data_IF_078791361935
#
_entry.id   IF_078791361935
#
_cell.length_a   1.000
_cell.length_b   1.000
_cell.length_c   1.000
_cell.angle_alpha   90.00
_cell.angle_beta   90.00
_cell.angle_gamma   90.00
#
_symmetry.space_group_name_H-M   'P 1'
#
loop_
_entity.id
_entity.type
_entity.pdbx_description
1 polymer ?
#
# COMPACT_ATOMS: atom_id res chain seq x y z
N UNK A 1 47.61 -29.14 0.28
CA UNK A 1 46.76 -28.41 1.69
C UNK A 1 46.15 -27.20 0.55
N UNK A 2 45.04 -26.87 -0.09
CA UNK A 2 44.78 -25.80 -0.13
C UNK A 2 44.75 -24.28 0.45
N UNK A 3 44.95 -23.17 0.39
CA UNK A 3 44.96 -22.09 0.97
C UNK A 3 43.46 -21.62 1.00
N UNK A 4 42.86 -21.65 2.46
CA UNK A 4 41.47 -20.94 2.11
C UNK A 4 41.46 -19.48 1.23
N UNK A 5 40.21 -19.39 0.43
CA UNK A 5 40.08 -18.69 -0.50
C UNK A 5 39.59 -17.20 0.77
N UNK A 6 40.16 -15.91 0.82
CA UNK A 6 40.04 -15.03 1.81
C UNK A 6 38.97 -14.13 0.33
N UNK A 7 37.66 -13.83 0.75
CA UNK A 7 37.12 -13.01 -0.12
C UNK A 7 37.04 -11.54 0.71
N UNK A 8 37.61 -10.33 -0.57
CA UNK A 8 37.51 -9.49 0.50
C UNK A 8 36.26 -8.28 0.29
N UNK A 9 35.30 -8.64 -0.11
CA UNK A 9 33.95 -7.84 0.00
C UNK A 9 32.92 -8.61 0.19
N UNK A 10 31.70 -7.94 1.20
CA UNK A 10 30.72 -9.18 1.28
C UNK A 10 29.57 -9.30 -0.01
N UNK A 11 29.66 -8.48 -0.81
CA UNK A 11 28.92 -8.73 -2.09
C UNK A 11 29.64 -10.65 -2.88
N UNK A 12 30.76 -10.29 -2.50
CA UNK A 12 31.98 -11.39 -3.36
C UNK A 12 31.84 -12.41 -2.16
N UNK A 13 31.64 -12.33 -1.04
CA UNK A 13 31.26 -13.38 0.01
C UNK A 13 29.88 -14.18 -0.44
N UNK A 14 28.70 -13.15 -0.27
CA UNK A 14 27.65 -13.81 -0.66
C UNK A 14 27.36 -14.24 -1.89
N UNK A 15 28.25 -14.25 -3.15
CA UNK A 15 28.03 -14.94 -4.28
C UNK A 15 28.93 -16.19 -4.70
N UNK A 16 29.95 -16.08 -3.52
CA UNK A 16 30.39 -17.48 -3.68
C UNK A 16 30.07 -18.30 -2.64
N UNK A 17 29.34 -17.66 -1.18
CA UNK A 17 28.23 -18.64 -0.75
C UNK A 17 27.33 -19.25 -1.62
N UNK A 18 26.72 -18.59 -2.35
CA UNK A 18 25.63 -19.36 -3.41
C UNK A 18 26.20 -20.05 -4.63
N UNK A 19 26.88 -19.87 -4.93
CA UNK A 19 27.87 -20.55 -5.78
C UNK A 19 28.27 -22.33 -5.48
N UNK A 20 28.49 -21.88 -4.00
CA UNK A 20 28.83 -23.31 -3.20
C UNK A 20 27.76 -23.73 -2.98
N UNK A 21 26.24 -23.30 -2.50
CA UNK A 21 25.40 -23.69 -2.46
C UNK A 21 24.61 -24.37 -3.95
N UNK A 22 25.08 -23.71 -4.65
CA UNK A 22 24.19 -24.61 -6.13
C UNK A 22 25.06 -25.72 -6.21
N UNK A 23 26.81 -25.60 -5.65
CA UNK A 23 27.19 -27.18 -6.27
C UNK A 23 27.21 -27.76 -5.31
N UNK A 24 26.72 -27.79 -4.20
CA UNK A 24 26.15 -28.75 -3.00
C UNK A 24 24.95 -29.31 -3.44
N UNK A 25 24.51 -28.74 -4.38
CA UNK A 25 22.64 -28.74 -4.58
C UNK A 25 23.11 -29.72 -6.15
N UNK A 26 23.65 -29.42 -7.02
CA UNK A 26 24.32 -30.07 -7.98
C UNK A 26 24.33 -31.68 -7.47
N UNK A 27 25.99 -31.35 -6.97
CA UNK A 27 26.40 -32.81 -6.87
C UNK A 27 25.26 -33.82 -6.08
N UNK A 28 24.97 -33.08 -4.53
CA UNK A 28 24.33 -34.29 -3.60
C UNK A 28 22.42 -34.14 -4.55
N UNK A 29 22.34 -33.84 -5.69
CA UNK A 29 21.24 -33.78 -6.06
C UNK A 29 19.97 -35.19 -6.07
N UNK A 30 20.54 -36.60 -6.46
CA UNK A 30 19.90 -37.39 -6.21
C UNK A 30 20.12 -38.20 -4.78
N UNK A 31 20.53 -38.03 -3.81
CA UNK A 31 20.89 -38.28 -2.27
C UNK A 31 20.27 -37.29 -2.04
N UNK A 32 19.91 -36.14 -1.98
CA UNK A 32 18.38 -35.63 -1.42
C UNK A 32 16.93 -35.76 -1.61
N UNK A 33 17.30 -36.25 -3.01
CA UNK A 33 15.98 -36.49 -4.05
C UNK A 33 15.51 -38.08 -3.54
N UNK A 34 16.60 -38.71 -2.88
CA UNK A 34 16.78 -40.62 -2.83
C UNK A 34 15.80 -40.20 -1.22
N UNK A 35 16.84 -39.32 -0.39
CA UNK A 35 16.45 -39.43 1.01
C UNK A 35 14.67 -38.60 1.20
N UNK A 36 14.51 -37.71 0.36
CA UNK A 36 13.14 -37.69 0.13
C UNK A 36 11.95 -38.85 0.08
N UNK A 37 12.30 -39.37 -0.85
CA UNK A 37 11.90 -40.60 -1.24
C UNK A 37 11.72 -42.18 -0.62
N UNK A 38 12.26 -41.82 0.18
CA UNK A 38 12.96 -42.82 1.72
C UNK A 38 11.79 -42.22 2.83
N UNK A 39 11.62 -40.88 2.67
CA UNK A 39 10.80 -40.13 3.97
C UNK A 39 9.28 -40.50 3.67
N UNK A 40 8.77 -40.21 2.21
CA UNK A 40 7.96 -40.56 1.90
C UNK A 40 7.31 -42.05 2.13
N UNK A 41 8.54 -42.86 1.47
CA UNK A 41 8.01 -44.36 1.63
C UNK A 41 8.12 -45.18 2.79
N UNK A 42 8.83 -44.21 4.04
CA UNK A 42 9.21 -45.34 5.54
C UNK A 42 7.48 -44.56 6.08
N UNK A 43 6.44 -43.75 5.62
CA UNK A 43 5.10 -43.05 6.10
C UNK A 43 4.28 -44.09 5.72
N UNK A 44 4.26 -45.20 5.13
CA UNK A 44 3.33 -46.11 4.37
C UNK A 44 3.32 -47.20 5.65
N UNK A 45 3.09 -47.26 6.96
CA UNK A 45 2.00 -47.75 7.84
C UNK A 45 1.35 -47.02 8.57
N UNK A 46 -0.13 -46.96 8.06
CA UNK A 46 -0.94 -45.70 8.32
C UNK A 46 -1.30 -45.10 9.65
N UNK A 47 -1.85 -44.12 10.05
CA UNK A 47 -2.61 -43.79 9.95
C UNK A 47 -3.60 -43.52 8.39
N UNK A 48 -5.05 -43.96 8.09
CA UNK A 48 -5.83 -42.88 7.67
C UNK A 48 -6.41 -41.76 8.10
N UNK A 49 -5.41 -40.84 7.93
CA UNK A 49 -5.54 -39.45 8.21
C UNK A 49 -6.22 -38.87 6.99
N UNK A 50 -7.43 -39.08 7.25
CA UNK A 50 -8.18 -38.06 6.03
C UNK A 50 -7.57 -37.15 5.26
N UNK A 51 -6.58 -37.13 4.08
CA UNK A 51 -6.03 -36.01 3.49
C UNK A 51 -6.58 -34.94 3.16
N UNK A 52 -8.00 -34.81 2.99
CA UNK A 52 -8.83 -34.23 2.62
C UNK A 52 -9.23 -33.17 3.58
N UNK A 53 -9.45 -33.60 4.85
CA UNK A 53 -9.71 -32.77 6.06
C UNK A 53 -8.39 -32.05 6.71
N UNK A 54 -7.16 -32.63 6.93
CA UNK A 54 -5.35 -31.69 6.50
C UNK A 54 -5.74 -31.26 5.66
N UNK A 55 -5.91 -31.23 4.48
CA UNK A 55 -5.87 -30.38 3.28
C UNK A 55 -7.12 -28.69 3.57
N UNK A 56 -8.26 -29.54 4.30
CA UNK A 56 -9.23 -28.32 4.56
C UNK A 56 -8.75 -27.44 5.73
N UNK A 57 -7.90 -28.02 6.88
CA UNK A 57 -7.44 -27.50 8.28
C UNK A 57 -6.60 -26.70 7.45
N UNK A 58 -5.35 -27.20 6.90
CA UNK A 58 -4.25 -26.58 6.37
C UNK A 58 -4.68 -24.97 5.24
N UNK A 59 -5.95 -25.29 4.60
CA UNK A 59 -6.37 -24.38 3.70
C UNK A 59 -6.87 -23.11 4.91
N UNK A 60 -7.57 -23.78 6.13
CA UNK A 60 -8.37 -22.84 6.86
C UNK A 60 -7.07 -21.88 7.98
N UNK A 61 -6.10 -22.51 7.91
CA UNK A 61 -5.24 -21.80 8.76
C UNK A 61 -4.43 -20.87 7.49
N UNK A 62 -3.80 -21.38 6.52
CA UNK A 62 -3.19 -20.30 5.80
C UNK A 62 -4.39 -18.86 5.26
N UNK A 63 -5.71 -19.31 5.16
CA UNK A 63 -6.62 -17.71 5.55
C UNK A 63 -6.51 -16.97 6.27
N UNK A 64 -6.36 -17.70 7.79
CA UNK A 64 -6.44 -16.98 9.05
C UNK A 64 -5.16 -15.99 9.31
N UNK A 65 -4.30 -16.98 8.43
CA UNK A 65 -2.77 -16.34 8.54
C UNK A 65 -2.70 -15.19 7.67
N UNK A 66 -3.24 -15.35 6.48
CA UNK A 66 -3.16 -14.12 5.68
C UNK A 66 -4.06 -12.87 5.93
N UNK A 67 -5.30 -13.41 6.21
CA UNK A 67 -6.27 -12.22 7.11
C UNK A 67 -5.77 -11.64 8.19
N UNK A 68 -5.01 -11.95 8.88
CA UNK A 68 -4.44 -11.06 10.26
C UNK A 68 -3.29 -10.45 9.79
N UNK A 69 -2.39 -11.28 8.76
CA UNK A 69 -1.10 -10.09 8.06
C UNK A 69 -1.95 -8.59 7.56
N UNK A 70 -2.96 -9.13 6.13
CA UNK A 70 -3.77 -7.96 5.71
C UNK A 70 -4.63 -6.89 6.78
N UNK A 71 -5.01 -7.65 7.31
CA UNK A 71 -5.72 -6.54 8.49
C UNK A 71 -4.71 -5.82 9.01
N UNK A 72 -3.74 -6.26 9.69
CA UNK A 72 -2.40 -5.14 10.35
C UNK A 72 -2.26 -4.29 9.28
N UNK A 73 -1.26 -4.57 8.21
CA UNK A 73 -1.01 -3.90 7.02
C UNK A 73 -2.38 -2.70 6.92
N UNK A 74 -3.38 -3.12 6.41
CA UNK A 74 -4.75 -2.11 6.51
C UNK A 74 -4.89 -1.29 7.60
N UNK A 75 -4.76 -1.60 9.05
CA UNK A 75 -4.80 -1.08 9.81
C UNK A 75 -3.77 -0.08 9.85
N UNK A 76 -2.95 -0.28 9.98
CA UNK A 76 -1.63 0.57 10.20
C UNK A 76 -1.31 1.93 9.02
N UNK A 77 -2.02 1.21 7.56
CA UNK A 77 -2.02 2.33 6.66
C UNK A 77 -3.32 3.32 6.49
N UNK A 78 -4.51 2.87 7.53
CA UNK A 78 -6.15 3.56 7.60
C UNK A 78 -5.52 4.33 8.42
N UNK A 79 -4.23 3.80 10.25
CA UNK A 79 -4.05 5.12 10.49
C UNK A 79 -2.94 5.93 9.97
N UNK A 80 -2.23 5.87 9.39
CA UNK A 80 -1.24 6.67 8.81
C UNK A 80 -2.09 7.51 8.00
N UNK A 81 -3.09 7.62 7.05
CA UNK A 81 -3.70 8.16 6.45
C UNK A 81 -4.70 9.15 6.83
N UNK A 82 -5.04 8.37 8.51
CA UNK A 82 -5.60 9.42 9.00
C UNK A 82 -4.97 10.50 9.42
N UNK A 83 -3.78 10.16 10.48
CA UNK A 83 -2.70 11.15 10.87
C UNK A 83 -2.17 12.23 9.80
N UNK A 84 -2.19 12.20 8.54
CA UNK A 84 -1.47 12.57 7.52
C UNK A 84 -2.62 13.37 6.84
N UNK A 85 -3.66 12.99 6.46
CA UNK A 85 -4.82 13.65 5.78
C UNK A 85 -6.27 14.21 7.09
N UNK A 86 -6.26 13.66 7.52
CA UNK A 86 -7.34 13.92 8.73
C UNK A 86 -8.67 13.09 8.25
N UNK A 87 -9.95 13.49 8.60
CA UNK A 87 -10.87 12.71 7.83
C UNK A 87 -11.65 13.40 6.82
N UNK A 88 -10.79 14.21 6.29
CA UNK A 88 -11.06 15.41 5.39
C UNK A 88 -10.32 15.40 4.24
N UNK A 89 -10.65 14.53 3.00
CA UNK A 89 -9.92 14.89 1.64
C UNK A 89 -9.22 16.57 1.36
N UNK A 90 -10.71 17.47 1.14
CA UNK A 90 -10.96 18.90 0.85
C UNK A 90 -9.65 19.26 1.90
N UNK A 91 -9.91 19.49 3.11
CA UNK A 91 -9.55 20.19 4.00
C UNK A 91 -7.99 19.63 4.39
N UNK A 92 -7.43 18.62 3.41
CA UNK A 92 -5.98 18.46 3.65
C UNK A 92 -5.41 19.18 2.18
N UNK A 93 -6.09 19.43 1.28
CA UNK A 93 -5.57 19.66 -0.13
C UNK A 93 -5.69 21.37 -0.09
N UNK A 94 -6.12 21.51 0.86
CA UNK A 94 -6.66 23.10 1.31
C UNK A 94 -5.32 23.71 1.92
N UNK A 95 -5.22 22.74 2.70
CA UNK A 95 -3.94 23.06 3.80
C UNK A 95 -2.13 22.88 3.05
N UNK A 96 -2.50 21.89 1.61
CA UNK A 96 -1.09 21.88 1.15
C UNK A 96 -1.17 23.20 -0.28
N UNK A 97 -2.54 23.36 -0.27
CA UNK A 97 -2.37 24.55 -1.35
C UNK A 97 -2.61 25.73 -0.51
N UNK A 98 -2.57 25.84 0.98
CA UNK A 98 -2.35 26.93 2.09
C UNK A 98 -0.79 27.22 2.34
N UNK A 99 -0.13 26.28 2.19
CA UNK A 99 1.52 26.47 2.40
C UNK A 99 2.13 26.29 1.00
N UNK A 100 1.71 25.92 -0.24
CA UNK A 100 2.08 26.80 -1.32
C UNK A 100 2.14 28.27 -1.27
N UNK A 101 0.58 28.87 -1.05
CA UNK A 101 0.49 30.04 -1.37
C UNK A 101 1.16 30.59 -0.19
N UNK A 102 1.52 30.32 0.80
CA UNK A 102 2.83 31.00 1.78
C UNK A 102 4.20 31.08 1.38
N UNK A 103 4.63 30.00 0.23
CA UNK A 103 5.75 30.40 0.06
C UNK A 103 5.72 30.92 -1.41
N UNK A 104 4.60 31.54 -1.74
CA UNK A 104 5.10 32.69 -2.78
C UNK A 104 6.19 34.11 -2.16
N UNK A 105 6.91 34.18 -2.93
CA UNK A 105 7.84 35.10 -2.34
C UNK A 105 7.73 36.75 -3.03
N UNK A 106 8.08 37.63 -2.26
CA UNK A 106 7.69 39.50 -2.64
C UNK A 106 7.68 39.64 -3.88
N UNK A 107 8.87 38.64 -4.57
CA UNK A 107 8.85 39.19 -5.59
C UNK A 107 8.10 38.63 -7.37
N UNK A 108 6.91 38.28 -7.02
CA UNK A 108 6.04 38.06 -8.02
C UNK A 108 6.29 36.54 -8.73
N UNK A 109 7.44 35.72 -8.04
CA UNK A 109 7.51 34.68 -8.77
C UNK A 109 7.07 33.67 -8.24
N UNK A 110 7.24 32.39 -8.55
CA UNK A 110 6.40 30.78 -8.39
C UNK A 110 6.38 30.52 -6.88
N UNK A 111 5.34 30.38 -6.22
CA UNK A 111 5.62 29.37 -4.95
C UNK A 111 6.32 28.26 -5.24
N UNK A 112 6.46 27.65 -3.88
CA UNK A 112 7.66 26.14 -3.98
C UNK A 112 6.45 24.85 -4.13
N UNK A 113 6.41 24.70 -5.72
CA UNK A 113 5.73 23.39 -6.02
C UNK A 113 6.27 22.05 -5.45
N UNK A 114 7.29 21.90 -4.85
CA UNK A 114 7.77 21.14 -4.30
C UNK A 114 6.88 20.45 -2.95
N UNK A 115 5.95 21.41 -2.52
CA UNK A 115 5.40 21.38 -1.35
C UNK A 115 4.35 20.54 -2.01
N UNK A 116 3.27 20.79 -3.33
CA UNK A 116 2.41 19.94 -4.16
C UNK A 116 3.14 18.48 -4.49
N UNK A 117 4.40 18.08 -4.82
CA UNK A 117 5.07 16.72 -5.18
C UNK A 117 5.23 16.17 -4.34
N UNK A 118 5.79 16.65 -3.25
CA UNK A 118 5.87 15.94 -1.87
C UNK A 118 4.40 15.42 -1.19
N UNK A 119 3.48 16.49 -0.88
CA UNK A 119 1.97 15.49 -1.24
C UNK A 119 2.09 14.73 -1.85
N UNK A 120 1.76 14.88 -3.33
CA UNK A 120 1.51 13.55 -4.27
C UNK A 120 2.09 12.22 -3.86
N UNK A 121 3.56 12.31 -3.68
CA UNK A 121 4.38 11.25 -3.10
C UNK A 121 3.95 10.78 -2.07
N UNK A 122 3.74 11.21 -0.77
CA UNK A 122 3.26 10.52 0.19
C UNK A 122 2.12 10.05 0.28
N UNK A 123 0.77 10.59 -0.37
CA UNK A 123 -0.23 10.18 -0.51
C UNK A 123 -0.19 8.68 -1.15
N UNK A 124 0.58 9.17 -2.71
CA UNK A 124 1.11 8.04 -3.17
C UNK A 124 1.48 6.44 -2.98
N UNK A 125 2.87 6.49 -1.82
CA UNK A 125 3.41 5.93 -1.27
C UNK A 125 2.32 5.02 0.18
N UNK A 126 1.21 5.65 0.64
CA UNK A 126 0.41 4.92 1.20
C UNK A 126 -0.54 4.24 0.50
N UNK A 127 -1.14 4.48 -1.17
CA UNK A 127 -1.66 3.63 -1.90
C UNK A 127 -1.25 2.75 -2.62
N UNK A 128 0.18 2.66 -2.67
CA UNK A 128 0.71 1.80 -3.49
C UNK A 128 1.05 0.61 -2.20
N UNK A 129 0.72 0.89 -0.61
CA UNK A 129 1.39 0.18 -0.04
C UNK A 129 -0.37 -1.16 0.30
N UNK A 130 -1.62 -0.23 -0.50
CA UNK A 130 -2.49 -0.62 0.16
C UNK A 130 -3.30 -1.13 -0.94
N UNK A 131 -3.23 -1.09 -2.48
CA UNK A 131 -3.34 -1.42 -3.34
C UNK A 131 -3.56 -3.76 -3.06
N UNK A 132 -1.79 -4.00 -2.84
CA UNK A 132 -1.81 -5.00 -3.02
C UNK A 132 -2.39 -5.57 -2.03
N UNK A 133 -2.55 -5.34 -1.08
CA UNK A 133 -3.54 -5.51 0.54
C UNK A 133 -5.01 -5.44 0.12
N UNK A 134 -5.62 -4.80 -0.31
CA UNK A 134 -6.99 -5.11 -1.18
C UNK A 134 -7.00 -6.14 -2.08
N UNK A 135 -6.41 -5.79 -3.31
CA UNK A 135 -6.16 -7.67 -3.79
C UNK A 135 -5.95 -8.69 -3.55
N UNK A 136 -5.05 -8.95 -2.16
CA UNK A 136 -4.71 -9.77 -1.31
C UNK A 136 -6.25 -10.54 -0.96
N UNK A 137 -6.94 -9.65 -0.17
CA UNK A 137 -7.62 -9.53 0.45
C UNK A 137 -8.83 -9.93 -0.31
N UNK A 138 -9.23 -9.50 -1.98
CA UNK A 138 -9.92 -9.90 -2.95
C UNK A 138 -10.04 -11.64 -3.12
N UNK A 139 -9.20 -11.81 -3.06
CA UNK A 139 -8.59 -12.91 -3.88
C UNK A 139 -8.64 -14.22 -3.19
N UNK A 140 -8.39 -13.92 -1.88
CA UNK A 140 -8.78 -14.68 -0.25
C UNK A 140 -10.15 -14.82 0.09
N UNK A 141 -10.79 -13.80 0.11
CA UNK A 141 -11.68 -13.99 0.96
C UNK A 141 -12.91 -13.18 0.08
N UNK A 142 -12.70 -12.71 -1.16
CA UNK A 142 -13.46 -11.77 -2.44
C UNK A 142 -14.25 -10.54 -1.94
N UNK A 143 -14.97 -10.42 -1.99
CA UNK A 143 -16.23 -9.10 -1.99
C UNK A 143 -16.63 -8.90 -0.68
N UNK A 144 -15.80 -9.03 0.48
CA UNK A 144 -16.51 -9.03 2.05
C UNK A 144 -16.02 -7.67 2.40
N UNK A 145 -16.84 -7.23 3.62
CA UNK A 145 -16.50 -5.94 4.69
C UNK A 145 -15.52 -5.65 5.07
N UNK A 146 -14.29 -6.59 4.87
CA UNK A 146 -12.90 -6.25 4.93
C UNK A 146 -12.35 -5.81 3.65
N UNK A 147 -12.56 -6.19 2.83
CA UNK A 147 -12.00 -5.68 0.99
C UNK A 147 -13.04 -3.98 0.99
N UNK A 148 -14.51 -4.02 1.52
CA UNK A 148 -14.57 -3.02 1.48
C UNK A 148 -14.35 -1.59 2.16
N UNK A 149 -14.00 -1.94 3.31
CA UNK A 149 -12.75 -1.09 4.39
C UNK A 149 -11.40 -1.00 3.40
N UNK A 150 -11.13 -1.93 2.51
CA UNK A 150 -9.83 -1.73 2.02
C UNK A 150 -10.23 -1.27 0.72
N UNK A 151 -11.29 -0.65 0.14
CA UNK A 151 -11.42 -0.33 -1.05
C UNK A 151 -12.18 1.34 -0.34
N UNK A 152 -12.37 1.31 0.52
CA UNK A 152 -12.57 2.73 0.77
C UNK A 152 -11.55 3.62 1.71
N UNK A 153 -10.66 2.93 1.84
CA UNK A 153 -8.97 3.58 1.96
C UNK A 153 -8.32 4.17 0.58
N UNK A 154 -8.17 3.22 -0.16
CA UNK A 154 -8.19 3.09 -1.57
C UNK A 154 -8.49 4.52 -2.17
N UNK A 155 -10.20 4.66 -2.58
CA UNK A 155 -11.16 5.12 -3.02
C UNK A 155 -10.91 6.73 -2.63
N UNK A 156 -10.34 6.91 -1.36
CA UNK A 156 -10.06 8.03 -0.30
C UNK A 156 -8.79 8.74 -0.43
N UNK A 157 -7.67 7.81 -0.86
CA UNK A 157 -6.61 7.94 -1.27
C UNK A 157 -6.49 8.62 -2.82
N UNK A 158 -7.02 7.37 -3.96
CA UNK A 158 -7.39 8.21 -5.03
C UNK A 158 -7.76 9.32 -5.11
N UNK A 159 -9.05 10.08 -4.44
CA UNK A 159 -9.52 11.05 -4.63
C UNK A 159 -8.59 12.55 -3.91
N UNK A 160 -8.19 12.09 -2.82
CA UNK A 160 -7.09 12.98 -2.35
C UNK A 160 -6.06 13.25 -3.78
N UNK A 161 -5.41 12.38 -4.34
CA UNK A 161 -4.04 12.27 -5.47
C UNK A 161 -4.99 13.19 -6.48
N UNK A 162 -6.05 12.80 -7.01
CA UNK A 162 -6.61 13.23 -8.27
C UNK A 162 -6.52 15.18 -7.99
N UNK A 163 -7.22 15.21 -6.69
CA UNK A 163 -6.83 16.92 -6.13
C UNK A 163 -6.02 17.27 -6.60
N UNK A 164 -4.94 16.55 -5.70
CA UNK A 164 -3.47 17.25 -5.50
C UNK A 164 -3.07 17.59 -7.17
N UNK A 165 -3.39 16.59 -8.08
CA UNK A 165 -2.61 16.35 -9.62
C UNK A 165 -3.19 17.49 -10.49
N UNK A 166 -4.55 17.71 -10.44
CA UNK A 166 -5.63 18.82 -10.76
C UNK A 166 -5.06 20.04 -10.34
N UNK A 167 -4.67 20.46 -9.32
CA UNK A 167 -3.93 21.60 -8.82
C UNK A 167 -2.62 21.62 -9.32
N UNK A 168 -1.66 20.48 -9.56
CA UNK A 168 -0.42 20.47 -9.79
C UNK A 168 -0.67 20.63 -11.29
N UNK A 169 -1.31 20.23 -12.23
CA UNK A 169 -1.56 20.33 -13.81
C UNK A 169 -1.86 22.19 -14.38
N UNK A 170 -3.36 22.44 -13.08
CA UNK A 170 -3.49 23.96 -13.19
C UNK A 170 -2.25 24.87 -13.28
N UNK A 171 -1.50 24.81 -12.08
CA UNK A 171 0.03 25.61 -12.03
C UNK A 171 1.00 25.51 -13.31
N UNK A 172 0.55 24.27 -14.05
CA UNK A 172 2.08 23.95 -15.18
C UNK A 172 1.21 24.42 -16.37
N UNK A 173 -0.21 24.22 -16.52
CA UNK A 173 -0.64 23.74 -17.47
C UNK A 173 -1.32 25.60 -17.78
N UNK A 174 -1.66 26.47 -17.03
CA UNK A 174 -2.42 27.92 -17.06
C UNK A 174 -1.51 29.08 -16.76
N UNK A 175 -1.17 28.81 -16.19
CA UNK A 175 0.18 30.03 -15.38
C UNK A 175 0.75 31.07 -16.74
N UNK A 176 0.81 30.22 -18.17
CA UNK A 176 2.41 31.03 -18.57
C UNK A 176 0.91 31.95 -19.56
N UNK A 177 -0.27 31.85 -19.22
CA UNK A 177 -1.48 32.93 -19.97
C UNK A 177 -2.43 33.71 -19.11
N UNK A 178 -1.47 34.00 -17.56
CA UNK A 178 -2.17 34.55 -16.59
C UNK A 178 -1.21 35.51 -15.96
N UNK A 179 0.51 35.95 -16.74
CA UNK A 179 1.62 36.77 -16.01
C UNK A 179 0.96 38.09 -15.27
N UNK A 180 -0.05 38.83 -15.73
CA UNK A 180 -0.31 39.58 -15.38
C UNK A 180 -1.36 39.98 -13.86
N UNK A 181 -1.75 38.84 -13.58
CA UNK A 181 -3.10 39.17 -12.00
C UNK A 181 -2.99 38.17 -11.35
N UNK A 182 -2.09 37.89 -10.57
CA UNK A 182 -1.92 36.52 -9.36
C UNK A 182 -3.08 36.84 -8.52
N UNK A 183 -3.79 37.92 -8.44
CA UNK A 183 -4.96 37.91 -6.92
C UNK A 183 -6.29 37.23 -7.72
N UNK A 184 -6.59 37.12 -8.89
CA UNK A 184 -8.13 36.33 -9.64
C UNK A 184 -7.30 34.81 -9.70
N UNK A 185 -6.69 34.11 -9.67
CA UNK A 185 -6.49 33.19 -10.00
C UNK A 185 -6.68 32.33 -8.72
N UNK A 186 -6.23 32.95 -7.41
CA UNK A 186 -6.66 32.18 -5.79
C UNK A 186 -8.11 32.35 -5.84
N UNK A 187 -8.70 33.25 -6.29
CA UNK A 187 -10.26 33.49 -5.87
C UNK A 187 -10.86 32.12 -6.43
N UNK A 188 -10.53 32.35 -8.12
CA UNK A 188 -10.90 30.99 -9.03
C UNK A 188 -10.45 29.13 -8.25
N UNK A 189 -9.60 29.04 -7.76
CA UNK A 189 -9.56 27.98 -7.11
C UNK A 189 -10.17 27.88 -5.66
N UNK A 190 -10.61 28.79 -5.10
CA UNK A 190 -11.01 29.20 -4.27
C UNK A 190 -12.59 28.20 -4.68
N UNK A 191 -13.27 29.06 -5.52
CA UNK A 191 -14.16 29.09 -5.96
C UNK A 191 -14.54 27.21 -6.48
N UNK A 192 -13.72 26.71 -7.53
CA UNK A 192 -13.28 25.18 -7.72
C UNK A 192 -13.60 24.40 -6.57
N UNK A 193 -12.87 24.30 -5.18
CA UNK A 193 -13.23 23.68 -4.67
C UNK A 193 -14.05 23.40 -4.05
N UNK A 194 -14.88 24.63 -4.01
CA UNK A 194 -16.80 24.30 -3.65
C UNK A 194 -17.63 23.68 -4.81
N UNK A 195 -17.10 23.77 -6.15
CA UNK A 195 -17.73 23.24 -7.06
C UNK A 195 -17.45 21.62 -7.58
N UNK A 196 -15.96 20.97 -7.35
CA UNK A 196 -15.77 19.55 -6.86
C UNK A 196 -16.46 18.65 -6.51
N UNK A 197 -17.13 18.83 -5.41
CA UNK A 197 -17.84 17.78 -5.13
C UNK A 197 -19.25 17.03 -5.60
N UNK A 198 -19.38 17.50 -6.72
CA UNK A 198 -20.24 16.93 -7.72
C UNK A 198 -20.41 16.19 -8.15
N UNK A 199 -18.64 15.49 -8.58
CA UNK A 199 -18.25 14.55 -9.54
C UNK A 199 -17.85 13.45 -8.85
N UNK A 200 -17.40 13.43 -7.23
CA UNK A 200 -16.54 12.76 -6.81
C UNK A 200 -17.26 12.17 -5.18
N UNK A 201 -18.85 12.52 -5.51
CA UNK A 201 -19.13 11.64 -4.73
C UNK A 201 -19.56 9.95 -4.33
N UNK A 202 -18.54 9.30 -4.30
CA UNK A 202 -18.21 8.01 -3.97
C UNK A 202 -18.61 8.13 -2.75
N UNK A 203 -20.06 7.65 -2.28
CA UNK A 203 -20.74 7.09 -1.25
C UNK A 203 -19.91 7.21 0.33
N UNK A 204 -20.09 8.49 0.79
CA UNK A 204 -19.22 8.46 2.34
C UNK A 204 -20.37 8.22 3.36
N UNK A 205 -21.48 7.31 2.81
CA UNK A 205 -22.85 6.96 3.89
C UNK A 205 -22.02 6.18 4.70
N UNK A 206 -21.32 5.61 4.93
CA UNK A 206 -21.11 4.46 5.80
C UNK A 206 -19.87 4.07 6.13
N UNK A 207 -19.16 5.57 6.99
CA UNK A 207 -18.12 5.09 8.36
C UNK A 207 -18.56 5.52 9.21
N UNK A 208 -19.23 4.62 9.79
CA UNK A 208 -19.79 5.04 11.36
C UNK A 208 -18.70 4.44 12.27
N UNK A 209 -17.79 4.75 13.14
CA UNK A 209 -16.91 4.16 13.53
C UNK A 209 -17.65 3.60 15.30
N UNK A 210 -18.46 3.54 15.41
CA UNK A 210 -19.24 3.29 16.67
C UNK A 210 -20.21 1.84 16.98
N UNK A 211 -19.92 1.12 15.71
CA UNK A 211 -20.72 -0.11 15.45
C UNK A 211 -20.67 -1.41 16.48
N UNK A 212 -19.15 -2.15 16.85
CA UNK A 212 -18.67 -3.17 17.16
C UNK A 212 -18.62 -3.11 18.60
N UNK A 213 -19.65 -2.69 19.84
CA UNK A 213 -19.39 -3.39 21.34
C UNK A 213 -21.39 -3.81 21.49
N UNK A 214 -21.27 -5.02 21.14
CA UNK A 214 -22.25 -5.76 22.23
C UNK A 214 -23.08 -7.11 21.29
N UNK A 215 -21.80 -8.16 21.47
CA UNK A 215 -23.35 -9.96 21.56
C UNK A 215 -22.17 -10.95 21.90
N UNK A 216 -22.04 -10.72 23.02
CA UNK A 216 -21.75 -12.04 24.32
C UNK A 216 -22.44 -12.09 25.01
N UNK A 217 -23.60 -12.97 24.34
CA UNK A 217 -24.30 -13.77 25.91
C UNK A 217 -24.58 -15.21 24.89
N UNK A 218 -23.93 -16.22 25.27
CA UNK A 218 -24.35 -17.67 25.90
C UNK A 218 -23.05 -17.91 26.94
#
# INVERSE_FOLDING_TARGET
MACPVIYKTPKVKLQAAHERHRRHYAKNRDNILNKQRELYSSKTKDPKVDTKELLKAVKKLCIIRMETKCLCILKDTKDEMLEMISNDPCKFVEGVLCNYVKSFPEDSSTGDISIIETAITQVQEILDRTIPVQDEILNFCGVSPKWHTADSVTCFLRTVLAYLEDIHQYEFALRPLYSDTIGDSLILLGQWCHALPIYYTCGTSAFDPKGEASAAKV
#
